data_IF_914814699875
#
_entry.id   IF_914814699875
#
_cell.length_a   1.000
_cell.length_b   1.000
_cell.length_c   1.000
_cell.angle_alpha   90.00
_cell.angle_beta   90.00
_cell.angle_gamma   90.00
#
_symmetry.space_group_name_H-M   'P 1'
#
loop_
_entity.id
_entity.type
_entity.pdbx_description
1 polymer ?
#
# COMPACT_ATOMS: atom_id res chain seq x y z
N UNK A 1 -15.91 -20.81 20.25
CA UNK A 1 -16.00 -21.91 19.26
C UNK A 1 -16.51 -21.24 18.20
N UNK A 2 -15.60 -21.83 16.93
CA UNK A 2 -15.41 -21.52 15.45
C UNK A 2 -16.45 -22.65 15.02
N UNK A 3 -17.34 -21.91 14.14
CA UNK A 3 -18.41 -23.32 13.30
C UNK A 3 -18.56 -21.93 12.03
N UNK A 4 -18.46 -22.72 10.85
CA UNK A 4 -18.47 -22.40 9.41
C UNK A 4 -19.63 -23.11 8.78
N UNK A 5 -20.62 -22.20 8.28
CA UNK A 5 -21.98 -22.55 7.87
C UNK A 5 -21.75 -22.12 5.79
N UNK A 6 -22.05 -23.25 5.18
CA UNK A 6 -21.67 -22.97 3.86
C UNK A 6 -22.87 -23.06 3.37
N UNK A 7 -23.22 -21.83 2.70
CA UNK A 7 -24.81 -21.71 2.08
C UNK A 7 -24.69 -21.53 0.52
N UNK A 8 -23.70 -22.07 -0.18
CA UNK A 8 -23.17 -22.04 -1.62
C UNK A 8 -22.61 -20.84 -1.77
N UNK A 9 -23.31 -19.78 -2.26
CA UNK A 9 -22.85 -18.44 -2.30
C UNK A 9 -22.50 -17.95 -1.29
N UNK A 10 -22.60 -18.03 -0.36
CA UNK A 10 -21.91 -17.30 1.51
C UNK A 10 -21.89 -18.25 1.68
N UNK A 11 -20.65 -18.24 2.36
CA UNK A 11 -19.82 -19.09 3.92
C UNK A 11 -19.99 -17.91 5.12
N UNK A 12 -20.75 -18.27 5.88
CA UNK A 12 -20.93 -17.72 7.32
C UNK A 12 -19.87 -18.47 8.64
N UNK A 13 -19.36 -17.28 9.05
CA UNK A 13 -18.68 -17.83 10.08
C UNK A 13 -18.86 -17.37 11.13
N UNK A 14 -19.43 -18.26 12.07
CA UNK A 14 -19.65 -17.90 13.45
C UNK A 14 -18.95 -17.47 14.19
N UNK A 15 -18.02 -16.91 15.18
CA UNK A 15 -17.39 -16.85 16.36
C UNK A 15 -18.35 -16.98 17.68
N UNK A 16 -18.33 -17.96 18.48
CA UNK A 16 -18.56 -17.30 19.58
C UNK A 16 -17.77 -17.80 21.35
N UNK A 17 -17.61 -17.37 22.03
CA UNK A 17 -17.04 -17.29 23.29
C UNK A 17 -17.20 -16.21 24.53
N UNK A 18 -16.97 -16.46 25.48
CA UNK A 18 -16.96 -16.13 27.04
C UNK A 18 -15.99 -14.66 27.09
N UNK A 19 -14.78 -14.71 26.94
CA UNK A 19 -13.84 -13.82 26.92
C UNK A 19 -13.19 -12.89 25.52
N UNK A 20 -14.05 -11.63 25.95
CA UNK A 20 -14.30 -10.68 24.79
C UNK A 20 -12.40 -9.97 24.31
N UNK A 21 -11.50 -10.20 25.26
CA UNK A 21 -10.23 -10.23 24.38
C UNK A 21 -9.71 -10.79 23.47
N UNK A 22 -10.30 -12.37 23.72
CA UNK A 22 -9.86 -13.86 23.28
C UNK A 22 -10.90 -13.80 22.16
N UNK A 23 -11.82 -13.55 22.13
CA UNK A 23 -13.16 -13.04 20.61
C UNK A 23 -12.61 -12.01 20.12
N UNK A 24 -12.14 -11.08 20.59
CA UNK A 24 -11.38 -9.95 19.66
C UNK A 24 -10.29 -10.46 18.98
N UNK A 25 -9.43 -11.14 19.33
CA UNK A 25 -7.92 -12.15 18.69
C UNK A 25 -8.46 -12.92 17.53
N UNK A 26 -9.42 -13.56 17.76
CA UNK A 26 -10.28 -14.74 17.22
C UNK A 26 -10.83 -13.98 16.01
N UNK A 27 -11.59 -12.64 16.10
CA UNK A 27 -12.23 -12.35 15.19
C UNK A 27 -11.17 -11.64 14.06
N UNK A 28 -10.16 -10.85 14.55
CA UNK A 28 -9.17 -10.64 13.73
C UNK A 28 -8.38 -11.59 13.02
N UNK A 29 -7.99 -12.36 13.75
CA UNK A 29 -7.65 -13.52 12.76
C UNK A 29 -8.54 -14.33 11.66
N UNK A 30 -9.63 -14.75 12.31
CA UNK A 30 -10.66 -14.77 11.12
C UNK A 30 -11.24 -13.58 9.99
N UNK A 31 -11.32 -12.66 10.99
CA UNK A 31 -11.15 -11.36 9.25
C UNK A 31 -9.87 -11.36 8.56
N UNK A 32 -8.65 -11.42 9.02
CA UNK A 32 -7.25 -11.07 8.59
C UNK A 32 -7.01 -12.29 7.76
N UNK A 33 -7.67 -14.12 7.93
CA UNK A 33 -7.70 -14.97 6.74
C UNK A 33 -8.54 -14.63 5.91
N UNK A 34 -9.93 -13.90 6.14
CA UNK A 34 -10.79 -14.19 5.21
C UNK A 34 -10.41 -12.51 4.38
N UNK A 35 -9.32 -11.80 4.72
CA UNK A 35 -9.12 -9.90 3.90
C UNK A 35 -7.79 -10.94 3.17
N UNK A 36 -7.34 -11.84 3.49
CA UNK A 36 -5.86 -12.44 2.58
C UNK A 36 -4.91 -11.19 2.38
N UNK A 37 -3.61 -11.75 2.19
CA UNK A 37 -2.31 -10.82 2.44
C UNK A 37 -2.27 -10.49 1.28
N UNK A 38 -2.03 -9.37 1.44
CA UNK A 38 -1.15 -8.39 0.25
C UNK A 38 0.00 -8.55 -0.58
N UNK A 39 0.15 -9.04 -1.61
CA UNK A 39 1.68 -8.80 -2.44
C UNK A 39 1.69 -7.80 -3.02
N UNK A 40 3.15 -6.87 -3.04
CA UNK A 40 3.58 -6.09 -3.55
C UNK A 40 4.02 -6.34 -5.22
N UNK A 41 3.04 -4.92 -5.77
CA UNK A 41 3.32 -4.90 -7.31
C UNK A 41 2.08 -5.86 -8.07
N UNK A 42 1.61 -5.26 -8.99
CA UNK A 42 0.60 -5.14 -9.65
C UNK A 42 1.11 -5.33 -11.30
N UNK A 43 0.40 -6.23 -11.69
CA UNK A 43 0.66 -6.27 -13.48
C UNK A 43 -1.35 -6.37 -14.06
N UNK A 44 -1.88 -5.87 -14.91
CA UNK A 44 -3.13 -5.83 -15.61
C UNK A 44 -3.12 -7.07 -16.28
N UNK A 45 -2.20 -7.92 -16.46
CA UNK A 45 -2.29 -9.19 -17.15
C UNK A 45 -3.15 -9.73 -16.04
N UNK A 46 -2.82 -9.27 -14.53
CA UNK A 46 -3.30 -10.89 -13.76
C UNK A 46 -5.12 -11.10 -13.70
N UNK A 47 -5.86 -9.79 -14.31
CA UNK A 47 -7.12 -9.25 -13.72
C UNK A 47 -7.97 -10.13 -15.17
N UNK A 48 -7.51 -10.75 -15.88
CA UNK A 48 -8.62 -11.70 -17.06
C UNK A 48 -9.33 -12.59 -16.40
N UNK A 49 -10.49 -13.08 -15.96
CA UNK A 49 -11.44 -13.97 -15.90
C UNK A 49 -10.68 -15.22 -16.12
N UNK A 50 -10.76 -16.27 -15.82
CA UNK A 50 -9.99 -17.40 -15.90
C UNK A 50 -8.29 -16.84 -16.00
N UNK A 51 -7.30 -16.38 -15.27
CA UNK A 51 -5.96 -16.04 -15.88
C UNK A 51 -5.11 -17.31 -15.32
N UNK A 52 -4.50 -17.94 -16.87
CA UNK A 52 -3.63 -19.04 -16.78
C UNK A 52 -2.82 -19.52 -15.46
N UNK A 53 -1.90 -18.05 -15.64
CA UNK A 53 -0.82 -17.76 -14.43
C UNK A 53 -1.31 -17.82 -12.93
N UNK A 54 -2.03 -17.45 -12.53
CA UNK A 54 -3.01 -16.93 -11.52
C UNK A 54 -3.81 -18.60 -10.84
N UNK A 55 -4.51 -19.32 -12.06
CA UNK A 55 -4.43 -20.85 -11.73
C UNK A 55 -3.21 -21.66 -11.54
N UNK A 56 -1.84 -21.43 -12.39
CA UNK A 56 -0.61 -22.04 -12.58
C UNK A 56 -0.04 -22.02 -10.68
N UNK A 57 -0.42 -20.50 -10.16
CA UNK A 57 0.13 -20.45 -9.17
C UNK A 57 -0.44 -21.05 -7.72
N UNK A 58 -1.88 -21.00 -7.91
CA UNK A 58 -2.48 -21.92 -7.10
C UNK A 58 -2.31 -23.25 -6.64
N UNK A 59 -2.35 -23.98 -8.47
CA UNK A 59 -1.19 -25.63 -8.75
C UNK A 59 -0.34 -25.54 -7.91
N UNK A 60 0.84 -24.97 -8.14
CA UNK A 60 2.03 -25.00 -7.67
C UNK A 60 2.58 -24.97 -5.87
N UNK A 61 2.05 -23.20 -5.81
CA UNK A 61 1.58 -23.21 -4.08
C UNK A 61 0.86 -23.65 -3.29
N UNK A 62 -0.13 -23.90 -4.13
CA UNK A 62 -1.76 -24.19 -3.15
C UNK A 62 -2.00 -23.03 -2.61
N UNK A 63 -1.90 -21.53 -2.52
CA UNK A 63 -2.28 -20.26 -2.20
C UNK A 63 -3.10 -19.75 -3.73
N UNK A 64 -4.16 -19.59 -3.00
CA UNK A 64 -5.35 -19.06 -3.71
C UNK A 64 -5.14 -17.64 -3.94
N UNK A 65 -4.75 -16.98 -5.30
CA UNK A 65 -4.71 -15.75 -5.54
C UNK A 65 -6.17 -14.75 -5.79
N UNK A 66 -6.23 -13.52 -4.97
CA UNK A 66 -7.44 -12.69 -5.84
C UNK A 66 -6.80 -11.70 -6.21
N UNK A 67 -6.64 -11.59 -7.74
CA UNK A 67 -6.58 -10.30 -8.30
C UNK A 67 -7.15 -9.29 -7.88
N UNK A 68 -7.00 -8.26 -7.54
CA UNK A 68 -8.68 -6.88 -7.62
C UNK A 68 -7.87 -5.95 -8.22
N UNK A 69 -8.91 -6.21 -9.67
CA UNK A 69 -8.33 -5.01 -10.68
C UNK A 69 -8.44 -3.47 -10.38
N UNK A 70 -10.00 -3.53 -9.80
CA UNK A 70 -9.99 -2.12 -9.11
C UNK A 70 -9.38 -1.56 -8.13
N UNK A 71 -8.37 -2.31 -7.33
CA UNK A 71 -7.23 -1.94 -6.78
C UNK A 71 -5.77 -1.87 -6.68
N UNK A 72 -6.06 -2.25 -8.05
CA UNK A 72 -4.66 -2.75 -8.48
C UNK A 72 -4.01 -3.65 -7.70
N UNK A 73 -4.34 -4.61 -6.74
CA UNK A 73 -4.03 -5.35 -5.72
C UNK A 73 -4.31 -7.00 -5.72
N UNK A 74 -3.10 -7.62 -5.69
CA UNK A 74 -3.46 -9.21 -5.50
C UNK A 74 -3.28 -9.25 -4.00
N UNK A 75 -4.46 -10.20 -3.78
CA UNK A 75 -4.28 -10.99 -2.32
C UNK A 75 -3.98 -12.23 -2.14
N UNK A 76 -3.36 -12.49 -1.54
CA UNK A 76 -3.36 -14.54 -1.61
C UNK A 76 -3.54 -14.68 -0.11
N UNK A 77 -4.17 -15.95 -0.15
CA UNK A 77 -5.13 -16.49 0.77
C UNK A 77 -4.15 -18.43 0.85
N UNK A 78 -4.27 -18.37 1.92
CA UNK A 78 -3.49 -19.72 2.08
C UNK A 78 -2.65 -19.69 3.45
N UNK A 79 -1.88 -21.10 3.55
CA UNK A 79 -0.73 -21.50 5.10
C UNK A 79 0.19 -20.23 4.59
N UNK A 80 0.62 -19.53 5.43
CA UNK A 80 2.43 -18.84 5.43
C UNK A 80 3.28 -19.20 4.72
N UNK A 81 3.23 -20.70 4.75
CA UNK A 81 4.19 -21.27 3.73
C UNK A 81 3.88 -21.13 2.15
N UNK A 82 2.60 -21.28 1.81
CA UNK A 82 2.20 -21.40 0.64
C UNK A 82 2.22 -19.47 0.29
N UNK A 83 1.56 -19.28 1.10
CA UNK A 83 1.40 -17.76 0.76
C UNK A 83 3.17 -16.95 0.36
N UNK A 84 3.99 -17.07 0.99
CA UNK A 84 5.34 -16.72 0.98
C UNK A 84 5.85 -17.69 -0.63
N UNK A 85 5.44 -18.71 -0.82
CA UNK A 85 5.93 -19.38 -2.21
C UNK A 85 5.13 -18.33 -3.17
N UNK A 86 3.53 -18.34 -2.82
CA UNK A 86 2.84 -17.66 -3.74
C UNK A 86 4.00 -15.75 -4.27
N UNK A 87 4.03 -15.39 -3.07
CA UNK A 87 4.56 -14.16 -3.34
C UNK A 87 6.07 -14.04 -4.12
N UNK A 88 6.53 -14.90 -4.29
CA UNK A 88 8.19 -15.02 -4.79
C UNK A 88 7.69 -15.50 -6.49
N UNK A 89 6.63 -16.07 -6.88
CA UNK A 89 6.09 -16.30 -7.46
C UNK A 89 5.44 -15.74 -8.48
N UNK A 90 4.64 -14.53 -7.80
CA UNK A 90 4.27 -13.54 -8.28
C UNK A 90 5.17 -12.39 -8.38
N UNK A 91 6.16 -12.13 -7.88
CA UNK A 91 7.41 -11.28 -7.95
C UNK A 91 8.15 -11.27 -9.06
N UNK A 92 8.57 -12.81 -9.67
CA UNK A 92 9.45 -12.87 -10.56
C UNK A 92 8.07 -12.66 -11.95
N UNK A 93 7.34 -13.10 -11.88
CA UNK A 93 5.87 -12.81 -13.06
C UNK A 93 5.93 -11.02 -13.42
N UNK A 94 5.68 -10.18 -12.23
CA UNK A 94 5.76 -8.66 -11.90
C UNK A 94 7.79 -8.53 -12.94
N UNK A 95 8.49 -9.06 -12.38
CA UNK A 95 9.95 -8.38 -13.15
C UNK A 95 9.64 -9.33 -14.59
N UNK A 96 9.25 -10.31 -14.76
CA UNK A 96 8.99 -10.57 -16.37
C UNK A 96 8.32 -9.36 -17.10
N UNK A 97 7.22 -8.83 -16.59
CA UNK A 97 6.32 -8.11 -17.41
C UNK A 97 6.74 -6.86 -17.48
N UNK A 98 7.74 -6.33 -15.90
CA UNK A 98 7.84 -4.29 -16.16
C UNK A 98 8.78 -4.24 -17.65
N UNK A 99 9.32 -5.01 -18.57
CA UNK A 99 10.00 -4.53 -19.68
C UNK A 99 8.59 -4.40 -20.87
N UNK A 100 7.98 -5.19 -20.68
CA UNK A 100 6.90 -4.83 -21.88
C UNK A 100 6.06 -3.91 -21.80
N UNK A 101 6.05 -2.98 -20.48
CA UNK A 101 4.78 -1.43 -20.63
C UNK A 101 6.19 -0.56 -20.71
N UNK A 102 6.04 -0.33 -22.11
CA UNK A 102 6.46 0.90 -22.53
C UNK A 102 6.01 1.84 -22.79
N UNK A 103 6.34 3.53 -22.15
CA UNK A 103 5.61 4.78 -21.93
C UNK A 103 6.38 6.36 -22.33
N UNK A 104 5.91 6.71 -23.14
CA UNK A 104 6.81 7.84 -24.12
C UNK A 104 5.54 9.65 -23.50
N UNK A 105 6.08 10.20 -23.52
CA UNK A 105 5.62 11.55 -23.29
C UNK A 105 5.14 12.08 -24.66
N UNK A 106 4.21 12.41 -24.93
CA UNK A 106 3.69 12.59 -26.27
C UNK A 106 4.04 14.36 -26.28
N UNK A 107 4.46 14.77 -27.72
CA UNK A 107 4.15 16.67 -28.01
C UNK A 107 2.72 16.64 -27.69
N UNK A 108 2.37 18.27 -27.63
CA UNK A 108 1.58 18.55 -27.69
C UNK A 108 0.58 18.42 -28.71
N UNK A 109 1.55 19.21 -29.72
CA UNK A 109 0.72 18.94 -30.95
C UNK A 109 -0.02 17.36 -31.55
N UNK A 110 0.57 16.68 -31.14
CA UNK A 110 0.02 15.01 -31.59
C UNK A 110 -0.65 14.78 -30.03
N UNK A 111 -1.05 15.26 -29.16
CA UNK A 111 -2.56 14.84 -28.79
C UNK A 111 -3.17 14.72 -29.16
N UNK A 112 -4.14 15.72 -29.70
CA UNK A 112 -5.10 15.87 -30.91
C UNK A 112 -5.29 14.64 -31.78
N UNK A 113 -3.93 14.09 -32.54
CA UNK A 113 -4.06 13.25 -33.46
C UNK A 113 -4.11 11.62 -32.47
N UNK A 114 -3.81 11.65 -31.50
CA UNK A 114 -3.45 10.51 -30.57
C UNK A 114 -4.95 10.10 -29.65
N UNK A 115 -6.08 11.38 -29.48
CA UNK A 115 -6.58 11.08 -29.36
C UNK A 115 -8.21 10.62 -29.70
N UNK A 116 -8.00 10.83 -31.25
CA UNK A 116 -8.81 10.89 -31.91
C UNK A 116 -9.03 9.67 -32.79
N UNK A 117 -7.31 9.27 -33.28
CA UNK A 117 -6.78 8.12 -33.79
C UNK A 117 -6.36 7.50 -33.03
N UNK A 118 -5.20 7.88 -32.86
CA UNK A 118 -3.91 7.27 -32.37
C UNK A 118 -4.59 6.20 -30.77
N UNK A 119 -4.75 6.37 -30.14
CA UNK A 119 -5.34 5.58 -28.99
C UNK A 119 -6.74 4.80 -29.45
N UNK A 120 -7.45 5.12 -30.68
CA UNK A 120 -8.43 3.84 -31.11
C UNK A 120 -8.01 3.00 -31.51
N UNK A 121 -6.83 3.20 -32.23
CA UNK A 121 -5.64 2.30 -33.10
C UNK A 121 -5.05 1.26 -32.41
N UNK A 122 -4.18 1.95 -31.67
CA UNK A 122 -3.57 1.11 -30.98
C UNK A 122 -4.43 -0.06 -30.10
N UNK A 123 -5.81 0.78 -29.63
CA UNK A 123 -6.80 -0.02 -28.75
C UNK A 123 -7.34 -1.25 -29.64
N UNK A 124 -7.15 -1.05 -30.77
CA UNK A 124 -7.75 -1.92 -31.94
C UNK A 124 -6.76 -3.44 -32.30
N UNK A 125 -5.34 -2.82 -32.17
CA UNK A 125 -4.32 -3.54 -32.84
C UNK A 125 -4.13 -4.02 -31.39
N UNK A 126 -3.66 -3.58 -30.41
CA UNK A 126 -3.23 -4.07 -29.04
C UNK A 126 -3.98 -4.92 -27.96
N UNK A 127 -5.25 -4.59 -28.25
CA UNK A 127 -6.42 -4.53 -26.97
C UNK A 127 -6.28 -3.34 -26.16
N UNK A 128 -7.81 -2.98 -26.09
CA UNK A 128 -8.60 -1.88 -24.70
C UNK A 128 -7.48 -1.80 -23.32
N UNK A 129 -7.01 -3.22 -23.04
CA UNK A 129 -6.02 -3.15 -22.11
C UNK A 129 -4.81 -2.88 -21.89
N UNK A 130 -4.40 -3.01 -23.03
CA UNK A 130 -2.62 -2.56 -23.14
C UNK A 130 -2.40 -1.53 -23.61
N UNK A 131 -3.19 -0.34 -23.86
CA UNK A 131 -3.20 1.04 -23.48
C UNK A 131 -3.69 2.11 -22.53
N UNK A 132 -3.04 2.85 -22.13
CA UNK A 132 -3.04 3.86 -21.05
C UNK A 132 -2.37 5.30 -21.50
N UNK A 133 -3.35 6.13 -21.55
CA UNK A 133 -2.66 7.49 -21.65
C UNK A 133 -3.43 8.63 -20.88
N UNK A 134 -2.24 9.29 -19.88
CA UNK A 134 -2.25 10.43 -18.75
C UNK A 134 -2.31 11.40 -19.73
N UNK A 135 -3.60 12.25 -19.53
CA UNK A 135 -4.01 13.42 -19.77
C UNK A 135 -3.13 14.61 -19.34
N UNK A 136 -3.11 14.38 -18.66
CA UNK A 136 -2.50 15.54 -17.45
C UNK A 136 -0.71 15.35 -18.02
N UNK A 137 0.16 13.88 -17.58
CA UNK A 137 1.09 14.00 -18.07
C UNK A 137 1.48 14.30 -19.98
N UNK A 138 0.52 14.12 -20.32
CA UNK A 138 0.64 13.60 -21.77
C UNK A 138 1.23 12.44 -22.27
N UNK A 139 1.55 11.35 -20.56
CA UNK A 139 2.36 9.95 -21.50
C UNK A 139 1.20 8.99 -21.40
N UNK A 140 2.02 8.31 -22.99
CA UNK A 140 1.22 6.62 -23.70
C UNK A 140 1.61 5.75 -22.57
N UNK A 141 0.74 4.92 -22.17
CA UNK A 141 2.23 3.26 -22.00
C UNK A 141 1.64 2.54 -23.02
N UNK A 142 1.78 1.57 -23.18
CA UNK A 142 1.48 0.42 -24.52
C UNK A 142 2.45 -0.68 -23.81
N UNK A 143 0.98 -1.75 -23.35
CA UNK A 143 2.01 -3.10 -23.02
C UNK A 143 2.34 -3.96 -23.66
N UNK A 144 3.32 -4.70 -24.26
CA UNK A 144 3.07 -5.59 -25.24
C UNK A 144 4.84 -5.58 -26.07
N UNK A 145 4.73 -6.84 -26.42
CA UNK A 145 5.93 -7.09 -27.08
C UNK A 145 6.59 -5.82 -28.40
N UNK A 146 8.25 -6.21 -28.73
CA UNK A 146 8.30 -5.33 -29.74
C UNK A 146 7.76 -4.58 -30.77
N UNK A 147 6.25 -5.69 -31.10
CA UNK A 147 5.22 -5.28 -32.27
C UNK A 147 4.74 -3.80 -31.57
N UNK A 148 4.76 -4.08 -30.21
CA UNK A 148 3.23 -3.13 -29.76
C UNK A 148 3.78 -1.61 -29.41
N UNK A 149 5.71 -1.83 -29.08
CA UNK A 149 6.57 -1.05 -29.33
C UNK A 149 6.53 0.08 -30.71
N UNK A 150 6.76 -0.57 -31.69
CA UNK A 150 6.71 -0.50 -32.68
C UNK A 150 5.65 0.02 -33.54
N UNK A 151 4.66 -0.35 -33.11
CA UNK A 151 3.54 0.35 -33.65
C UNK A 151 2.94 1.74 -32.93
N UNK A 152 3.66 1.99 -31.98
CA UNK A 152 3.16 3.19 -30.98
C UNK A 152 4.51 4.01 -31.44
N UNK A 153 5.48 3.86 -31.97
CA UNK A 153 6.51 4.77 -32.67
C UNK A 153 6.09 4.78 -33.89
N UNK A 154 5.68 4.60 -34.75
CA UNK A 154 4.80 4.34 -36.00
C UNK A 154 4.26 5.34 -35.87
N UNK A 155 2.88 5.74 -34.94
CA UNK A 155 2.10 6.76 -34.89
C UNK A 155 2.43 7.94 -34.11
N UNK A 156 3.54 7.67 -33.71
CA UNK A 156 3.93 8.99 -33.19
C UNK A 156 5.21 9.69 -34.46
N UNK A 157 5.64 8.75 -35.37
CA UNK A 157 5.43 9.38 -36.49
C UNK A 157 5.02 10.08 -37.61
N UNK A 158 3.94 9.69 -37.70
CA UNK A 158 2.98 9.82 -38.17
C UNK A 158 2.53 11.25 -38.10
N UNK A 159 1.99 11.41 -36.57
CA UNK A 159 1.68 12.57 -35.66
C UNK A 159 2.07 13.52 -36.24
N UNK A 160 3.86 13.39 -36.34
CA UNK A 160 4.81 14.47 -36.51
C UNK A 160 4.83 15.06 -38.02
N UNK A 161 4.58 14.06 -39.08
CA UNK A 161 4.22 14.62 -40.51
C UNK A 161 3.26 15.08 -41.02
N UNK A 162 2.40 14.90 -39.97
CA UNK A 162 0.92 15.12 -40.91
C UNK A 162 0.60 17.00 -40.34
N UNK A 163 0.62 17.46 -41.45
CA UNK A 163 0.58 18.98 -41.49
C UNK A 163 -1.05 19.08 -41.89
N UNK A 164 -1.60 18.39 -40.48
CA UNK A 164 -2.93 18.54 -40.83
C UNK A 164 -3.69 19.62 -40.88
N UNK A 165 -3.79 20.11 -42.23
CA UNK A 165 -4.67 21.30 -42.03
C UNK A 165 -6.00 21.35 -42.25
N UNK A 166 -7.09 21.43 -40.85
CA UNK A 166 -8.11 21.49 -40.51
C UNK A 166 -9.01 22.99 -41.56
N UNK A 167 -9.71 22.25 -42.09
CA UNK A 167 -11.01 23.10 -42.51
C UNK A 167 -11.42 24.56 -42.18
N UNK A 168 -10.94 25.70 -41.86
CA UNK A 168 -11.54 26.41 -41.81
C UNK A 168 -12.48 26.94 -41.97
N UNK A 169 -13.32 26.61 -40.69
CA UNK A 169 -14.97 26.93 -40.96
C UNK A 169 -15.00 28.07 -39.40
N UNK A 170 -14.41 29.13 -40.13
CA UNK A 170 -14.84 30.52 -38.91
C UNK A 170 -15.86 30.94 -38.41
N UNK A 171 -16.44 30.53 -37.04
CA UNK A 171 -16.85 30.98 -35.78
C UNK A 171 -16.52 30.74 -34.69
N UNK A 172 -15.93 31.64 -33.93
CA UNK A 172 -15.52 31.34 -32.29
C UNK A 172 -14.76 30.21 -32.30
N UNK A 173 -13.60 29.88 -32.68
CA UNK A 173 -12.54 28.90 -31.89
C UNK A 173 -12.42 28.82 -30.52
N UNK A 174 -12.84 28.11 -30.14
CA UNK A 174 -12.33 27.63 -28.83
C UNK A 174 -11.89 26.36 -28.97
N UNK A 175 -10.62 26.36 -28.05
CA UNK A 175 -9.50 25.29 -28.66
C UNK A 175 -10.26 24.49 -27.66
N UNK A 176 -10.20 23.06 -27.75
CA UNK A 176 -10.41 22.30 -25.73
C UNK A 176 -9.02 22.44 -25.66
N UNK A 177 -8.40 22.45 -24.17
CA UNK A 177 -7.17 22.29 -23.36
C UNK A 177 -6.65 20.60 -22.95
N UNK A 178 -7.48 19.63 -23.99
CA UNK A 178 -7.15 18.13 -23.46
C UNK A 178 -6.84 17.93 -24.66
N UNK A 179 -7.38 18.40 -25.72
CA UNK A 179 -7.41 17.28 -27.48
C UNK A 179 -6.21 19.14 -27.94
N UNK A 180 -6.05 19.92 -27.69
CA UNK A 180 -5.55 20.92 -28.67
C UNK A 180 -6.18 21.06 -29.55
N UNK A 181 -7.34 20.56 -30.27
CA UNK A 181 -8.34 21.07 -31.21
C UNK A 181 -9.31 21.59 -31.24
N UNK A 182 -10.40 22.25 -31.86
CA UNK A 182 -11.60 22.53 -31.88
C UNK A 182 -12.74 21.89 -31.29
N UNK A 183 -12.91 22.05 -30.68
CA UNK A 183 -14.24 21.80 -29.38
C UNK A 183 -15.45 20.68 -30.50
N UNK A 184 -15.45 19.73 -30.17
CA UNK A 184 -16.71 19.06 -30.24
C UNK A 184 -17.91 18.68 -29.57
N UNK A 185 -18.89 19.02 -29.80
CA UNK A 185 -20.07 19.06 -28.53
C UNK A 185 -19.58 19.59 -27.30
N UNK A 186 -19.35 21.01 -27.08
CA UNK A 186 -19.28 22.27 -26.27
C UNK A 186 -19.55 21.75 -24.96
N UNK A 187 -18.77 21.73 -23.88
CA UNK A 187 -18.88 21.58 -22.61
C UNK A 187 -18.11 22.55 -21.55
N UNK A 188 -18.90 23.46 -21.37
CA UNK A 188 -18.54 25.08 -20.36
C UNK A 188 -18.42 24.11 -19.11
N UNK A 189 -17.77 24.58 -18.26
CA UNK A 189 -16.86 24.77 -17.20
C UNK A 189 -17.46 26.21 -16.64
N UNK A 190 -18.09 25.87 -14.92
CA UNK A 190 -18.12 27.40 -14.03
C UNK A 190 -16.99 28.38 -14.28
N UNK A 191 -15.77 28.14 -14.63
CA UNK A 191 -14.45 29.08 -14.97
C UNK A 191 -14.63 29.55 -16.50
N UNK A 192 -15.54 29.06 -17.16
CA UNK A 192 -15.33 29.91 -18.62
C UNK A 192 -14.67 28.81 -19.48
N UNK A 193 -14.07 28.02 -19.38
CA UNK A 193 -13.39 27.14 -20.66
C UNK A 193 -14.19 25.97 -21.19
N UNK A 194 -14.11 25.62 -22.47
CA UNK A 194 -14.29 24.47 -23.35
C UNK A 194 -13.63 23.14 -23.39
N UNK A 195 -14.85 22.38 -22.83
CA UNK A 195 -14.08 21.05 -23.84
C UNK A 195 -14.68 20.22 -24.50
N UNK A 196 -14.19 19.30 -25.26
CA UNK A 196 -15.03 18.49 -26.03
C UNK A 196 -15.60 17.32 -25.00
N UNK A 197 -17.19 17.29 -24.85
CA UNK A 197 -17.59 16.02 -24.47
C UNK A 197 -17.04 14.89 -23.98
N UNK A 198 -16.35 14.07 -25.20
CA UNK A 198 -15.44 13.27 -25.01
C UNK A 198 -14.46 13.09 -24.48
N UNK A 199 -13.42 14.24 -24.35
CA UNK A 199 -12.44 14.67 -23.77
C UNK A 199 -12.38 14.75 -22.13
N UNK A 200 -13.63 15.38 -21.66
CA UNK A 200 -13.73 15.77 -20.61
C UNK A 200 -14.25 14.67 -19.86
N UNK A 201 -15.28 13.33 -20.40
CA UNK A 201 -15.63 12.45 -19.79
C UNK A 201 -14.13 10.92 -19.28
N UNK A 202 -13.46 11.30 -20.56
CA UNK A 202 -11.63 10.47 -20.56
C UNK A 202 -11.42 10.82 -19.27
N UNK A 203 -11.06 12.47 -19.41
CA UNK A 203 -10.74 13.28 -17.81
C UNK A 203 -10.80 12.71 -16.83
N UNK A 204 -12.39 12.72 -16.57
CA UNK A 204 -13.09 12.25 -15.71
C UNK A 204 -12.97 10.75 -15.02
N UNK A 205 -12.65 9.82 -15.95
CA UNK A 205 -12.46 8.33 -16.07
C UNK A 205 -11.28 8.14 -15.69
N UNK A 206 -10.33 8.78 -16.41
CA UNK A 206 -8.49 8.72 -15.86
C UNK A 206 -8.23 8.68 -14.59
N UNK A 207 -9.11 9.60 -13.90
CA UNK A 207 -8.97 10.19 -12.86
C UNK A 207 -9.02 9.22 -11.47
N UNK A 208 -9.54 7.78 -11.78
CA UNK A 208 -10.41 6.93 -10.93
C UNK A 208 -8.65 6.02 -10.75
N UNK A 209 -7.52 6.33 -12.08
CA UNK A 209 -6.80 5.19 -11.87
C UNK A 209 -5.45 6.11 -11.46
N UNK A 210 -5.41 7.25 -11.04
CA UNK A 210 -4.38 7.92 -10.65
C UNK A 210 -4.72 9.24 -9.77
N UNK A 211 -3.67 9.36 -8.25
CA UNK A 211 -3.69 9.59 -7.56
C UNK A 211 -4.02 11.82 -7.60
N UNK A 212 -4.58 11.55 -8.85
CA UNK A 212 -5.00 13.35 -9.24
C UNK A 212 -6.35 13.81 -8.83
N UNK A 213 -6.19 14.10 -7.22
CA UNK A 213 -7.07 14.79 -6.81
C UNK A 213 -6.70 15.83 -5.84
N UNK A 214 -7.29 17.37 -6.03
CA UNK A 214 -8.84 17.25 -6.46
C UNK A 214 -8.82 17.45 -8.15
N UNK A 215 -9.95 17.21 -8.34
CA UNK A 215 -10.26 17.71 -10.13
C UNK A 215 -10.61 18.90 -10.34
N UNK A 216 -9.64 19.56 -10.78
CA UNK A 216 -9.90 20.66 -11.56
C UNK A 216 -9.59 21.05 -12.99
N UNK A 217 -9.16 22.58 -13.01
CA UNK A 217 -10.00 22.96 -14.53
C UNK A 217 -8.40 22.97 -15.28
N UNK A 218 -8.14 22.39 -16.19
CA UNK A 218 -6.81 22.42 -17.24
C UNK A 218 -7.03 23.46 -18.45
N UNK A 219 -7.89 24.55 -18.01
CA UNK A 219 -7.87 25.82 -19.23
C UNK A 219 -6.43 26.45 -19.08
N UNK A 220 -6.44 27.64 -19.78
CA UNK A 220 -5.30 28.42 -19.90
C UNK A 220 -3.65 27.89 -19.39
N UNK A 221 -3.62 26.42 -20.02
CA UNK A 221 -2.27 25.81 -20.24
C UNK A 221 -2.26 25.18 -18.60
N UNK A 222 -3.32 24.92 -18.42
CA UNK A 222 -3.27 24.02 -17.03
C UNK A 222 -2.42 25.20 -15.44
N UNK A 223 -3.30 26.51 -16.24
CA UNK A 223 -3.13 27.34 -14.85
C UNK A 223 -4.84 27.78 -14.37
N UNK A 224 -5.87 27.48 -14.90
CA UNK A 224 -6.96 27.60 -14.48
C UNK A 224 -7.44 27.37 -12.47
N UNK A 225 -7.00 26.09 -12.46
CA UNK A 225 -7.15 24.78 -11.63
C UNK A 225 -8.42 25.90 -10.49
N UNK A 226 -10.14 25.51 -11.50
CA UNK A 226 -10.75 25.90 -11.04
C UNK A 226 -11.17 24.83 -10.81
N UNK A 227 -12.14 23.97 -9.51
CA UNK A 227 -12.09 22.88 -9.34
C UNK A 227 -13.92 22.58 -10.25
N UNK A 228 -13.86 21.29 -10.54
CA UNK A 228 -14.81 20.72 -11.52
C UNK A 228 -15.90 20.77 -10.83
N UNK A 229 -17.64 21.17 -10.50
CA UNK A 229 -18.29 20.84 -9.71
C UNK A 229 -18.51 19.45 -9.67
N UNK A 230 -19.18 18.92 -8.64
CA UNK A 230 -20.01 17.54 -8.37
C UNK A 230 -21.13 17.46 -9.51
N UNK A 231 -21.93 18.32 -9.75
CA UNK A 231 -23.02 18.16 -10.90
C UNK A 231 -22.47 17.43 -12.17
N UNK A 232 -21.14 18.36 -12.83
CA UNK A 232 -20.46 17.97 -13.68
C UNK A 232 -20.46 17.01 -13.67
N UNK A 233 -19.44 16.28 -12.55
CA UNK A 233 -18.72 15.02 -12.84
C UNK A 233 -19.88 14.07 -12.57
N UNK A 234 -20.93 14.28 -11.96
CA UNK A 234 -21.95 13.22 -12.29
C UNK A 234 -22.41 12.94 -13.38
N UNK A 235 -22.67 13.98 -14.22
CA UNK A 235 -23.01 13.67 -16.33
C UNK A 235 -22.41 13.02 -16.49
N UNK A 236 -20.93 12.65 -16.57
CA UNK A 236 -20.06 11.59 -17.37
C UNK A 236 -20.08 10.71 -16.84
N UNK A 237 -19.75 10.38 -15.65
CA UNK A 237 -19.84 9.26 -14.77
C UNK A 237 -20.99 8.39 -14.16
N UNK A 238 -20.92 7.45 -14.70
CA UNK A 238 -21.63 6.42 -13.72
C UNK A 238 -21.86 6.42 -12.47
N UNK A 239 -23.14 5.97 -11.45
CA UNK A 239 -22.83 6.16 -10.39
C UNK A 239 -21.80 5.22 -9.52
N UNK A 240 -21.48 3.94 -10.13
CA UNK A 240 -20.43 2.77 -9.29
C UNK A 240 -19.23 3.76 -10.00
N UNK A 241 -18.77 4.50 -10.81
CA UNK A 241 -17.43 5.24 -11.00
C UNK A 241 -17.46 6.67 -10.23
N UNK A 242 -18.31 6.95 -9.91
CA UNK A 242 -18.63 8.01 -9.70
C UNK A 242 -18.50 8.41 -7.64
N UNK A 243 -19.15 6.72 -6.98
CA UNK A 243 -18.91 6.21 -5.62
C UNK A 243 -17.02 5.62 -5.56
N UNK A 244 -16.41 5.16 -6.26
CA UNK A 244 -15.24 4.87 -6.33
C UNK A 244 -14.32 6.08 -6.63
N UNK A 245 -14.76 7.73 -7.15
CA UNK A 245 -14.10 8.75 -7.25
C UNK A 245 -14.04 9.22 -5.48
N UNK A 246 -15.82 9.21 -4.86
CA UNK A 246 -15.29 9.66 -3.60
C UNK A 246 -14.82 8.99 -2.72
N UNK A 247 -14.43 7.62 -2.69
CA UNK A 247 -13.84 6.74 -2.16
C UNK A 247 -12.48 7.26 -2.03
N UNK A 248 -11.57 7.59 -3.11
CA UNK A 248 -10.43 8.03 -3.87
C UNK A 248 -10.26 9.14 -2.84
N UNK A 249 -11.02 10.26 -3.19
CA UNK A 249 -10.82 11.80 -2.64
C UNK A 249 -10.55 11.73 -1.10
N UNK A 250 -11.47 11.08 -0.95
CA UNK A 250 -11.79 11.03 0.79
C UNK A 250 -10.64 9.97 1.49
N UNK A 251 -9.66 9.24 0.48
CA UNK A 251 -8.55 8.51 1.29
C UNK A 251 -7.32 9.11 0.89
N UNK A 252 -7.43 9.86 -0.40
CA UNK A 252 -6.63 11.10 -0.46
C UNK A 252 -6.44 12.11 0.45
N UNK A 253 -7.57 12.62 0.85
CA UNK A 253 -7.46 13.72 1.77
C UNK A 253 -7.03 13.48 3.14
N UNK A 254 -7.74 11.95 3.37
CA UNK A 254 -7.06 11.69 5.62
C UNK A 254 -5.25 11.48 5.14
N UNK A 255 -4.96 11.16 3.87
CA UNK A 255 -3.41 10.69 4.06
C UNK A 255 -2.80 12.29 3.94
N UNK A 256 -3.35 13.20 3.15
CA UNK A 256 -2.74 14.79 3.28
C UNK A 256 -3.00 15.78 4.62
N UNK A 257 -3.79 14.92 5.44
CA UNK A 257 -3.97 15.34 6.79
C UNK A 257 -3.66 14.80 8.02
N UNK A 258 -2.75 13.90 8.30
CA UNK A 258 -2.50 13.39 8.91
C UNK A 258 -2.38 14.01 10.94
N UNK A 259 -2.54 15.53 10.95
CA UNK A 259 -2.85 16.12 12.56
C UNK A 259 -3.82 16.09 12.40
N UNK A 260 -4.80 15.65 11.44
CA UNK A 260 -6.59 15.60 11.81
C UNK A 260 -7.22 14.38 11.70
N UNK A 261 -6.25 13.48 11.26
CA UNK A 261 -6.94 12.24 11.11
C UNK A 261 -5.42 11.12 11.44
N UNK A 262 -6.08 10.03 12.06
CA UNK A 262 -5.50 9.18 12.78
C UNK A 262 -6.13 8.02 12.02
N UNK A 263 -5.77 7.00 11.49
CA UNK A 263 -6.24 5.87 11.42
C UNK A 263 -5.78 4.47 11.98
N UNK A 264 -6.83 3.73 12.48
CA UNK A 264 -6.49 2.68 13.41
C UNK A 264 -5.42 1.90 12.51
N UNK A 265 -4.27 1.29 13.49
CA UNK A 265 -3.31 0.36 13.11
C UNK A 265 -3.65 -0.90 13.29
N UNK A 266 -4.67 -1.32 13.55
CA UNK A 266 -5.37 -2.61 13.31
C UNK A 266 -4.98 -3.03 11.66
N UNK A 267 -4.07 -4.23 11.32
CA UNK A 267 -4.49 -3.83 9.93
C UNK A 267 -5.75 -4.04 9.85
N UNK A 268 -6.12 -3.70 8.00
CA UNK A 268 -7.53 -3.68 7.95
C UNK A 268 -8.26 -3.18 8.34
N UNK A 269 -8.49 -2.39 9.30
CA UNK A 269 -9.52 -1.18 10.15
C UNK A 269 -9.28 -0.28 8.82
N UNK A 270 -10.78 0.12 8.80
CA UNK A 270 -10.74 1.21 8.41
C UNK A 270 -11.17 2.34 8.77
N UNK A 271 -11.27 2.95 9.96
CA UNK A 271 -11.64 3.22 11.50
C UNK A 271 -11.10 4.66 11.15
N UNK A 272 -11.45 5.68 11.48
CA UNK A 272 -10.47 7.02 11.62
C UNK A 272 -10.63 7.84 13.00
N UNK A 273 -10.08 8.42 13.41
CA UNK A 273 -10.66 8.85 14.91
C UNK A 273 -9.49 10.04 14.45
N UNK A 274 -9.94 11.03 15.28
CA UNK A 274 -9.13 12.27 15.53
C UNK A 274 -8.13 12.52 16.80
N UNK A 275 -7.08 12.99 16.51
CA UNK A 275 -6.01 12.64 17.37
C UNK A 275 -6.51 14.05 18.54
N UNK A 276 -6.13 13.20 19.88
CA UNK A 276 -6.25 14.96 20.53
C UNK A 276 -5.23 15.81 20.83
N UNK A 277 -5.89 17.24 21.01
CA UNK A 277 -5.52 18.51 20.90
C UNK A 277 -3.92 18.73 21.47
N UNK A 278 -2.97 19.18 21.25
CA UNK A 278 -1.75 18.86 21.88
C UNK A 278 -1.65 19.66 23.32
N UNK A 279 -2.64 20.25 23.98
CA UNK A 279 -2.89 20.52 25.17
C UNK A 279 -3.87 19.62 26.33
N UNK A 280 -4.08 18.67 25.69
CA UNK A 280 -5.45 17.78 26.05
C UNK A 280 -4.98 16.25 26.70
N UNK A 281 -4.98 15.96 27.77
CA UNK A 281 -4.83 14.97 28.12
C UNK A 281 -4.90 13.36 26.68
N UNK A 282 -4.06 12.91 27.18
CA UNK A 282 -4.06 11.81 25.77
C UNK A 282 -4.85 10.47 26.99
N UNK A 283 -5.96 10.31 25.91
CA UNK A 283 -7.25 8.98 25.84
C UNK A 283 -7.27 7.80 25.61
N UNK A 284 -7.39 6.88 25.94
CA UNK A 284 -7.67 5.75 25.70
C UNK A 284 -8.38 5.05 24.55
N UNK A 285 -8.53 5.03 23.80
CA UNK A 285 -10.06 4.94 22.06
C UNK A 285 -10.10 3.58 22.63
N UNK A 286 -11.42 3.07 22.28
CA UNK A 286 -11.66 1.46 21.80
C UNK A 286 -11.73 1.54 20.36
N UNK A 287 -11.49 1.47 19.52
CA UNK A 287 -11.93 0.65 18.08
C UNK A 287 -13.25 0.13 18.06
N UNK A 288 -14.07 0.63 17.47
CA UNK A 288 -15.42 0.03 17.57
C UNK A 288 -15.75 -0.71 16.44
N UNK A 289 -14.67 -1.40 15.58
CA UNK A 289 -14.75 -2.23 14.31
C UNK A 289 -14.29 -3.58 14.90
N UNK A 290 -12.70 -2.89 15.39
CA UNK A 290 -11.67 -4.09 16.01
C UNK A 290 -11.80 -4.34 17.18
N UNK A 291 -12.37 -3.37 18.17
CA UNK A 291 -11.83 -3.74 19.81
C UNK A 291 -10.44 -3.38 20.02
N UNK A 292 -9.53 -2.65 19.28
CA UNK A 292 -8.18 -2.60 19.36
C UNK A 292 -8.38 -0.97 20.21
N UNK A 293 -7.56 -1.21 21.56
CA UNK A 293 -7.20 0.29 22.65
C UNK A 293 -6.08 0.97 21.96
N UNK A 294 -5.94 2.24 21.43
CA UNK A 294 -5.39 3.31 21.23
C UNK A 294 -5.44 4.44 21.78
N UNK A 295 -3.82 5.17 21.81
CA UNK A 295 -4.11 6.32 22.42
C UNK A 295 -4.10 7.05 21.28
N UNK A 296 -4.99 7.44 21.41
CA UNK A 296 -5.14 8.87 20.40
C UNK A 296 -4.36 10.00 20.07
N UNK A 297 -2.90 9.92 21.50
CA UNK A 297 -1.89 11.32 20.99
C UNK A 297 -1.47 10.56 20.35
N UNK A 298 -0.61 9.61 20.21
CA UNK A 298 0.91 8.98 19.87
C UNK A 298 0.35 8.06 18.59
N UNK A 299 -0.98 7.70 18.85
CA UNK A 299 -1.64 6.49 17.41
C UNK A 299 -0.58 4.89 17.91
N UNK A 300 -0.46 5.06 19.02
CA UNK A 300 0.56 3.62 19.19
C UNK A 300 -1.08 2.74 20.69
N UNK A 301 -0.71 1.56 20.55
CA UNK A 301 -1.03 0.62 21.75
C UNK A 301 -1.58 1.69 22.95
N UNK A 302 -2.81 1.44 24.10
CA UNK A 302 -3.12 1.81 24.79
C UNK A 302 -2.31 1.78 26.08
N UNK A 303 -1.49 2.99 26.66
CA UNK A 303 -0.24 2.58 27.92
C UNK A 303 -0.92 3.43 29.11
N UNK A 304 -1.30 3.09 29.83
CA UNK A 304 -2.83 3.99 31.16
C UNK A 304 -1.12 3.79 31.89
N UNK A 305 -1.10 5.04 32.51
CA UNK A 305 0.06 4.89 33.56
C UNK A 305 1.18 5.68 33.27
N UNK A 306 1.35 5.16 31.83
CA UNK A 306 2.69 6.45 31.09
C UNK A 306 2.21 7.28 29.95
N UNK A 307 3.14 8.49 30.22
CA UNK A 307 3.55 9.11 28.97
C UNK A 307 3.58 8.74 27.94
N UNK A 308 3.21 9.40 26.30
CA UNK A 308 3.30 9.02 25.37
C UNK A 308 4.98 8.79 24.92
N UNK A 309 5.93 9.73 25.99
CA UNK A 309 7.59 9.56 25.73
C UNK A 309 8.00 8.40 26.03
N UNK A 310 7.33 8.16 27.76
CA UNK A 310 8.04 6.94 28.40
C UNK A 310 7.21 5.85 27.85
N UNK A 311 6.20 6.10 27.16
CA UNK A 311 5.70 4.91 26.20
C UNK A 311 6.77 4.27 25.30
N UNK A 312 7.38 5.37 24.20
CA UNK A 312 7.84 4.90 23.09
C UNK A 312 9.79 4.72 23.89
N UNK A 313 10.12 5.19 24.80
CA UNK A 313 11.47 4.80 25.62
C UNK A 313 11.44 3.37 26.21
N UNK A 314 9.89 2.89 26.41
CA UNK A 314 10.44 1.19 26.79
C UNK A 314 10.21 0.25 25.58
N UNK A 315 9.42 0.78 24.25
CA UNK A 315 9.20 0.10 23.20
C UNK A 315 10.84 0.34 22.26
N UNK A 316 11.59 1.39 22.98
CA UNK A 316 12.64 1.36 22.41
C UNK A 316 13.94 0.18 22.58
N UNK A 317 14.10 -1.07 21.89
CA UNK A 317 15.47 -1.92 22.25
C UNK A 317 16.50 -1.34 22.85
N UNK A 318 17.09 -0.32 21.71
CA UNK A 318 18.02 -0.26 22.02
C UNK A 318 18.38 1.00 22.71
N UNK A 319 17.48 1.24 23.39
CA UNK A 319 17.27 2.38 24.57
C UNK A 319 17.22 1.34 26.03
N UNK A 320 16.35 -0.03 25.75
CA UNK A 320 16.43 -0.50 27.13
C UNK A 320 17.28 -1.37 27.17
N UNK A 321 18.53 -1.80 25.98
CA UNK A 321 19.59 -2.32 26.15
C UNK A 321 20.60 -1.55 26.46
N UNK A 322 20.85 -0.20 26.51
CA UNK A 322 21.60 0.90 26.87
C UNK A 322 21.42 1.02 28.47
N UNK A 323 20.51 0.64 28.56
CA UNK A 323 19.46 1.14 30.28
C UNK A 323 19.88 0.24 31.22
N UNK A 324 19.60 -1.12 30.69
CA UNK A 324 20.28 -2.21 31.53
C UNK A 324 21.95 -2.32 31.35
N UNK A 325 22.48 -1.84 30.27
CA UNK A 325 23.69 -1.96 30.86
C UNK A 325 24.11 -0.94 31.88
N UNK A 326 23.88 0.21 31.93
CA UNK A 326 23.93 1.29 32.74
C UNK A 326 23.88 0.45 34.27
N UNK A 327 22.19 0.11 34.25
CA UNK A 327 21.98 -0.87 35.42
C UNK A 327 22.96 -1.89 35.80
N UNK A 328 23.83 -2.69 35.02
CA UNK A 328 24.73 -3.95 35.34
C UNK A 328 25.97 -3.06 35.67
N UNK A 329 26.14 -2.27 34.92
CA UNK A 329 27.55 -1.39 35.45
C UNK A 329 27.61 -0.71 37.00
N UNK A 330 25.97 -0.24 36.92
CA UNK A 330 25.98 0.47 38.76
C UNK A 330 26.48 -0.35 39.69
N UNK A 331 25.62 -1.78 39.54
CA UNK A 331 25.93 -3.13 40.39
C UNK A 331 27.28 -3.26 40.46
N UNK A 332 28.23 -2.17 40.37
CA UNK A 332 29.87 -2.82 41.06
C UNK A 332 30.54 -3.73 40.94
N UNK A 333 30.17 -4.18 39.67
CA UNK A 333 30.77 -6.12 39.32
C UNK A 333 29.87 -7.04 40.02
N UNK A 334 28.85 -6.71 40.22
CA UNK A 334 28.05 -8.00 41.76
C UNK A 334 27.24 -8.73 39.95
N UNK A 335 27.03 -7.85 39.06
CA UNK A 335 26.22 -8.09 38.05
C UNK A 335 26.97 -8.81 36.45
N UNK A 336 26.71 -9.26 35.52
CA UNK A 336 27.93 -9.54 34.40
C UNK A 336 26.92 -10.24 33.63
N UNK A 337 27.03 -9.78 32.12
CA UNK A 337 26.26 -10.34 31.14
C UNK A 337 27.17 -12.13 31.05
N UNK A 338 25.85 -12.80 30.53
CA UNK A 338 26.32 -14.37 30.29
C UNK A 338 26.99 -14.24 28.55
N UNK A 339 28.30 -14.57 28.51
CA UNK A 339 28.87 -14.76 26.96
C UNK A 339 27.99 -15.70 26.38
N UNK A 340 27.48 -16.66 26.41
CA UNK A 340 26.49 -17.05 25.43
C UNK A 340 25.48 -16.72 25.20
N UNK A 341 24.77 -16.29 26.01
CA UNK A 341 22.99 -15.66 25.75
C UNK A 341 22.84 -14.14 26.33
N UNK A 342 23.71 -13.35 26.98
CA UNK A 342 23.83 -12.46 27.24
C UNK A 342 23.21 -11.84 28.51
N UNK A 343 21.92 -13.00 28.75
CA UNK A 343 21.48 -12.93 29.78
C UNK A 343 22.17 -11.94 31.21
N UNK A 344 21.64 -11.48 32.05
CA UNK A 344 22.86 -10.84 33.48
C UNK A 344 22.23 -12.07 34.23
N UNK A 345 23.76 -12.25 34.55
CA UNK A 345 24.09 -13.71 35.55
C UNK A 345 24.35 -12.56 36.87
N UNK A 346 23.71 -12.44 38.19
CA UNK A 346 24.62 -11.75 39.53
C UNK A 346 25.16 -13.33 40.02
N UNK A 347 26.39 -12.54 40.70
CA UNK A 347 27.07 -13.13 42.04
C UNK A 347 26.73 -13.24 42.99
N UNK A 348 26.15 -14.22 43.57
CA UNK A 348 25.90 -14.40 45.01
C UNK A 348 26.94 -14.63 45.98
N UNK A 349 27.23 -15.47 46.13
CA UNK A 349 28.48 -15.54 47.21
C UNK A 349 29.46 -16.16 46.96
N UNK A 350 30.86 -16.35 46.95
CA UNK A 350 32.38 -17.52 47.08
C UNK A 350 32.75 -18.34 46.11
N UNK A 351 31.78 -18.03 45.29
CA UNK A 351 32.34 -18.94 43.92
C UNK A 351 32.24 -18.52 42.87
N UNK A 352 33.42 -18.86 41.99
CA UNK A 352 33.52 -18.06 40.46
C UNK A 352 32.87 -19.16 40.11
N UNK A 353 32.35 -20.07 39.92
CA UNK A 353 31.84 -20.86 38.85
C UNK A 353 29.92 -20.65 38.87
N UNK A 354 29.57 -19.82 37.93
CA UNK A 354 28.45 -19.30 37.22
C UNK A 354 27.57 -20.70 36.61
N UNK A 355 26.36 -20.74 36.90
CA UNK A 355 25.01 -21.70 36.03
C UNK A 355 24.25 -20.97 34.77
N UNK A 356 24.78 -20.25 33.86
CA UNK A 356 23.51 -19.74 33.21
C UNK A 356 22.11 -20.51 33.17
N UNK A 357 21.04 -19.82 32.92
CA UNK A 357 19.94 -20.18 32.86
C UNK A 357 19.50 -20.96 31.20
N UNK A 358 20.61 -20.79 30.24
CA UNK A 358 20.87 -21.47 29.04
C UNK A 358 21.99 -22.53 28.95
N UNK A 359 21.96 -22.77 30.42
CA UNK A 359 22.85 -24.40 30.76
C UNK A 359 24.53 -24.20 30.38
N UNK A 360 25.23 -22.94 30.32
CA UNK A 360 26.60 -22.54 30.38
C UNK A 360 26.84 -22.19 31.30
N UNK A 361 28.16 -22.64 31.92
CA UNK A 361 28.73 -22.99 33.00
C UNK A 361 29.86 -21.80 32.51
N UNK A 362 30.12 -20.62 33.58
CA UNK A 362 30.85 -19.60 32.95
C UNK A 362 31.98 -19.45 34.03
N UNK A 363 32.67 -19.07 33.87
CA UNK A 363 34.17 -18.09 35.19
C UNK A 363 33.73 -16.93 35.32
N UNK A 364 33.38 -16.69 36.54
CA UNK A 364 33.12 -15.13 37.22
C UNK A 364 34.40 -14.05 36.56
N UNK A 365 35.82 -14.70 36.35
CA UNK A 365 36.31 -13.91 36.62
C UNK A 365 36.92 -13.58 35.03
N UNK A 366 37.26 -14.39 34.52
CA UNK A 366 37.56 -14.31 33.04
C UNK A 366 36.83 -14.38 31.88
N UNK A 367 35.33 -14.20 32.43
CA UNK A 367 34.04 -14.50 31.07
C UNK A 367 33.87 -15.91 30.39
N UNK A 368 35.26 -17.20 30.82
CA UNK A 368 35.32 -17.94 29.70
C UNK A 368 33.90 -19.60 29.99
N UNK A 369 33.63 -19.57 28.64
CA UNK A 369 32.73 -20.28 28.83
C UNK A 369 32.96 -22.03 28.94
N UNK A 370 32.74 -22.78 29.63
CA UNK A 370 33.09 -24.33 29.62
C UNK A 370 31.99 -25.56 29.66
N UNK A 371 32.07 -26.71 30.02
CA UNK A 371 31.28 -27.65 30.85
C UNK A 371 31.50 -27.42 31.91
N UNK A 372 30.51 -28.81 32.45
CA UNK A 372 30.25 -29.34 34.27
C UNK A 372 31.90 -29.72 34.72
N UNK A 373 32.51 -30.48 33.73
CA UNK A 373 33.48 -31.18 33.89
C UNK A 373 34.82 -30.34 33.42
N UNK A 374 34.60 -29.14 33.28
CA UNK A 374 36.01 -28.61 32.65
C UNK A 374 35.97 -27.63 33.53
N UNK A 375 35.49 -26.90 34.43
CA UNK A 375 35.10 -25.53 34.64
C UNK A 375 35.96 -25.51 35.92
N UNK A 376 35.90 -26.64 36.93
CA UNK A 376 36.22 -26.61 37.86
C UNK A 376 38.19 -27.12 38.13
N UNK A 377 38.36 -27.51 36.96
CA UNK A 377 39.91 -27.54 36.49
C UNK A 377 40.14 -26.36 36.10
N UNK A 378 39.53 -25.46 35.45
CA UNK A 378 40.25 -24.04 34.72
C UNK A 378 40.26 -23.51 36.33
N UNK A 379 39.05 -23.45 37.12
CA UNK A 379 39.36 -22.49 38.43
C UNK A 379 40.53 -22.98 38.75
N UNK A 380 41.02 -23.93 39.37
CA UNK A 380 42.05 -24.44 40.17
C UNK A 380 43.52 -23.83 39.55
N UNK A 381 43.21 -23.77 38.10
CA UNK A 381 44.94 -23.81 37.44
C UNK A 381 44.82 -22.66 37.24
N UNK A 382 43.84 -21.42 36.81
CA UNK A 382 43.92 -20.44 36.28
C UNK A 382 43.68 -19.02 37.28
N UNK A 383 42.74 -19.50 38.36
CA UNK A 383 42.77 -18.60 39.31
C UNK A 383 42.88 -19.29 40.49
#
# INVERSE_FOLDING_TARGET
MLSVHDAGNIVRIRLSGSAKEAMGAMKVRVENLAKGEMVEGWHRSFCFSNNPFLRRVFVETGAYVRADWKRQSLKVYGPPRAVDHARNVIKNELERLAPLDYTVTLLRRSVGFFVREGIPQLKETLGENNVRFATFSRKITVTGSEEARHALECLIALSLKGDHVLPNTSQGEQTCPICYDDVTSPQQLGCGHVYCAACLRHFLSSALDSDQLPLTCLGDEARCHVPIPIPTIQQFLPPTSFNRLLEAAFDSHVSKHPEEFKCCKTPDCTQLYRPVRPRDPAKTLHCPSCFAAVCNACNEDSHEGLTCAQSRLRKNQAEQDRLNDAWIASQGGRVKKCPRCSVPIEKTYGCNHMTCRCGAHVCWVCLGIFTAETIYPHLHTAH
#
